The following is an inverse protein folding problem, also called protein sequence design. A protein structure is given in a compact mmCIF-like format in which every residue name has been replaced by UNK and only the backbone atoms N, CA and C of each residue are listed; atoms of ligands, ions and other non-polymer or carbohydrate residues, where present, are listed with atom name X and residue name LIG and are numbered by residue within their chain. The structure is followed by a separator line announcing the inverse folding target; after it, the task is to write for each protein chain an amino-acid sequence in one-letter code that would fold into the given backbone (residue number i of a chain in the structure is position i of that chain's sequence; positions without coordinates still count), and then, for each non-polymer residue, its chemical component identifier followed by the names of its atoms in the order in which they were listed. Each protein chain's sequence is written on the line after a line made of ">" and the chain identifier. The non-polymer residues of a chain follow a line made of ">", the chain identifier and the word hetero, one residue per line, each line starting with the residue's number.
data_IF_157106705268
#
_entry.id   IF_157106705268
#
_cell.length_a   1.000
_cell.length_b   1.000
_cell.length_c   1.000
_cell.angle_alpha   90.00
_cell.angle_beta   90.00
_cell.angle_gamma   90.00
#
_symmetry.space_group_name_H-M   'P 1'
#
loop_
_entity.id
_entity.type
_entity.pdbx_description
1 polymer ?
#
# COMPACT_ATOMS: atom_id res chain seq x y z
N UNK A 1 5.74 -31.17 25.17
CA UNK A 1 5.80 -30.57 24.00
C UNK A 1 4.27 -29.21 24.03
N UNK A 2 4.57 -28.30 24.58
CA UNK A 2 3.08 -26.85 24.49
C UNK A 2 2.73 -26.77 23.20
N UNK A 3 1.58 -27.07 22.48
CA UNK A 3 0.73 -27.12 21.87
C UNK A 3 1.11 -25.08 21.38
N UNK A 4 0.72 -25.42 20.20
CA UNK A 4 1.04 -23.57 19.50
C UNK A 4 -0.35 -22.95 20.46
N UNK A 5 -1.53 -23.71 20.09
CA UNK A 5 -2.68 -23.25 20.68
C UNK A 5 -2.18 -22.03 22.01
N UNK A 6 -2.06 -23.37 23.03
CA UNK A 6 -1.20 -23.32 24.62
C UNK A 6 -0.74 -22.30 24.74
N UNK A 7 0.26 -21.94 24.21
CA UNK A 7 1.30 -20.85 23.77
C UNK A 7 0.59 -19.84 24.00
N UNK A 8 -0.33 -19.50 23.01
CA UNK A 8 -1.28 -18.01 22.52
C UNK A 8 -2.33 -18.07 23.91
N UNK A 9 -2.83 -19.23 25.04
CA UNK A 9 -3.74 -18.72 25.39
C UNK A 9 -3.07 -18.51 26.82
N UNK A 10 -1.42 -18.57 27.51
CA UNK A 10 -0.61 -18.55 28.19
C UNK A 10 -0.07 -17.30 28.16
N UNK A 11 -0.09 -16.70 27.12
CA UNK A 11 0.57 -15.33 26.83
C UNK A 11 0.64 -14.30 28.22
N UNK A 12 1.25 -13.88 28.41
CA UNK A 12 0.30 -12.40 29.71
C UNK A 12 1.04 -11.00 29.00
N UNK A 13 0.56 -11.18 27.64
CA UNK A 13 -0.06 -9.82 27.34
C UNK A 13 -0.94 -9.98 26.03
N UNK A 14 -0.54 -8.82 25.44
CA UNK A 14 -1.53 -8.46 23.92
C UNK A 14 -0.52 -9.26 22.82
N UNK A 15 -1.38 -9.79 22.15
CA UNK A 15 -0.97 -10.78 20.47
C UNK A 15 -1.39 -9.78 19.77
N UNK A 16 -1.26 -9.84 18.64
CA UNK A 16 -1.04 -8.73 17.46
C UNK A 16 -0.97 -10.26 16.28
N UNK A 17 -1.79 -10.93 15.63
CA UNK A 17 -2.05 -11.64 14.55
C UNK A 17 -2.63 -11.21 13.09
N UNK A 18 -2.19 -11.62 12.44
CA UNK A 18 -2.59 -10.96 11.24
C UNK A 18 -2.76 -12.24 10.02
N UNK A 19 -3.51 -12.25 9.33
CA UNK A 19 -3.50 -13.23 8.66
C UNK A 19 -3.91 -12.62 6.96
N UNK A 20 -3.37 -13.47 5.97
CA UNK A 20 -3.52 -12.79 4.10
C UNK A 20 -4.47 -14.55 3.89
N UNK A 21 -5.09 -15.15 5.03
CA UNK A 21 -6.19 -16.46 4.15
C UNK A 21 -6.71 -16.56 5.63
N UNK A 22 -7.94 -15.74 5.69
CA UNK A 22 -9.10 -16.17 6.96
C UNK A 22 -9.64 -17.51 6.56
N UNK A 23 -10.03 -18.48 5.19
CA UNK A 23 -10.06 -19.27 5.52
C UNK A 23 -9.60 -20.99 5.79
N UNK A 24 -8.34 -19.96 5.98
CA UNK A 24 -7.29 -21.64 6.75
C UNK A 24 -7.53 -21.01 8.25
N UNK A 25 -7.91 -20.53 8.42
CA UNK A 25 -7.97 -20.22 10.44
C UNK A 25 -8.55 -21.67 11.37
N UNK A 26 -7.62 -22.40 12.01
CA UNK A 26 -8.82 -23.28 12.95
C UNK A 26 -9.35 -22.90 13.72
N UNK A 27 -10.56 -23.92 14.06
CA UNK A 27 -11.58 -23.11 14.69
C UNK A 27 -11.23 -23.19 16.10
N UNK A 28 -10.38 -23.80 16.78
CA UNK A 28 -9.59 -23.48 18.05
C UNK A 28 -9.13 -22.39 18.16
N UNK A 29 -7.93 -21.87 17.39
CA UNK A 29 -7.14 -20.76 17.45
C UNK A 29 -8.69 -20.07 17.25
N UNK A 30 -9.52 -19.53 16.77
CA UNK A 30 -10.28 -18.83 16.47
C UNK A 30 -11.15 -18.39 17.69
N UNK A 31 -11.69 -19.72 18.29
CA UNK A 31 -12.06 -19.65 19.88
C UNK A 31 -11.95 -18.54 21.01
N UNK A 32 -10.33 -18.33 21.05
CA UNK A 32 -9.19 -17.38 21.58
C UNK A 32 -8.95 -16.13 20.91
N UNK A 33 -9.86 -15.76 19.97
CA UNK A 33 -9.61 -14.01 19.59
C UNK A 33 -10.70 -13.47 19.96
N UNK A 34 -10.18 -12.50 20.94
CA UNK A 34 -10.98 -11.60 21.40
C UNK A 34 -11.70 -10.63 20.81
N UNK A 35 -10.77 -9.83 19.70
CA UNK A 35 -11.39 -8.89 18.70
C UNK A 35 -10.74 -9.76 17.34
N UNK A 36 -11.60 -9.36 16.17
CA UNK A 36 -11.30 -9.62 14.52
C UNK A 36 -11.35 -8.35 14.13
N UNK A 37 -10.63 -7.57 13.02
CA UNK A 37 -10.35 -6.43 12.32
C UNK A 37 -10.31 -7.36 11.12
N UNK A 38 -11.03 -7.13 10.01
CA UNK A 38 -11.27 -7.09 9.12
C UNK A 38 -11.03 -6.10 7.86
N UNK A 39 -9.96 -5.87 7.32
CA UNK A 39 -9.16 -4.88 5.95
C UNK A 39 -9.75 -5.10 5.11
N UNK A 40 -10.81 -4.25 4.45
CA UNK A 40 -11.33 -4.45 3.48
C UNK A 40 -10.41 -3.58 2.26
N UNK A 41 -10.72 -3.44 0.66
CA UNK A 41 -10.31 -3.15 -0.01
C UNK A 41 -9.85 -1.65 0.61
N UNK A 42 -9.17 -1.22 -0.14
CA UNK A 42 -9.08 0.26 0.47
C UNK A 42 -9.65 1.21 -0.61
N UNK A 43 -10.75 2.36 -0.55
CA UNK A 43 -11.82 3.25 -1.38
C UNK A 43 -11.17 4.26 -1.64
N UNK A 44 -11.16 4.93 -2.61
CA UNK A 44 -10.75 5.61 -3.24
C UNK A 44 -10.20 7.13 -2.67
N UNK A 45 -10.83 7.53 -2.09
CA UNK A 45 -10.34 8.60 -0.55
C UNK A 45 -9.22 7.80 0.46
N UNK A 46 -9.54 6.52 0.87
CA UNK A 46 -8.67 6.69 1.95
C UNK A 46 -7.30 5.80 0.86
N UNK A 47 -6.94 5.50 -0.40
CA UNK A 47 -5.91 5.92 -1.15
C UNK A 47 -5.66 7.13 -1.61
N UNK A 48 -6.44 7.99 -1.82
CA UNK A 48 -5.73 9.62 -2.22
C UNK A 48 -5.62 10.01 -0.71
N UNK A 49 -5.86 9.60 0.87
CA UNK A 49 -4.85 10.11 1.99
C UNK A 49 -4.03 9.23 1.84
N UNK A 50 -3.52 7.78 1.65
CA UNK A 50 -2.29 7.10 1.45
C UNK A 50 -1.69 8.00 0.56
N UNK A 51 -1.95 8.70 -0.44
CA UNK A 51 -0.87 8.98 -1.67
C UNK A 51 -0.11 10.55 -0.82
N UNK A 52 -1.34 11.06 -0.45
CA UNK A 52 -1.09 12.43 0.47
C UNK A 52 -0.07 12.31 1.51
N UNK A 53 -0.18 11.05 1.95
CA UNK A 53 1.02 10.73 3.38
C UNK A 53 2.21 10.60 3.03
N UNK A 54 2.05 9.56 2.05
CA UNK A 54 3.35 8.83 1.62
C UNK A 54 4.50 9.51 0.23
N UNK A 55 3.82 10.08 -0.44
CA UNK A 55 4.34 11.44 -1.36
C UNK A 55 5.42 12.42 -0.75
N UNK A 56 6.76 12.45 -0.80
CA UNK A 56 7.19 13.26 -0.50
C UNK A 56 6.75 14.60 -1.06
N UNK A 57 7.14 15.69 -0.13
CA UNK A 57 6.61 17.21 -0.44
C UNK A 57 7.91 17.75 -1.77
N UNK A 58 7.38 17.99 -2.56
CA UNK A 58 8.08 18.70 -3.90
C UNK A 58 9.11 19.62 -3.44
N UNK A 59 10.46 19.83 -4.21
CA UNK A 59 11.24 20.35 -3.90
C UNK A 59 11.29 21.95 -5.06
N UNK A 60 10.79 22.89 -5.08
CA UNK A 60 10.91 24.07 -6.38
C UNK A 60 12.55 23.91 -6.42
N UNK A 61 12.75 24.85 -7.37
CA UNK A 61 14.18 25.17 -7.53
C UNK A 61 14.79 26.32 -6.95
N UNK A 62 13.71 26.98 -6.30
CA UNK A 62 14.45 28.17 -5.25
C UNK A 62 14.16 27.84 -3.43
N UNK A 63 14.26 25.86 -3.19
CA UNK A 63 14.11 25.23 -2.50
C UNK A 63 13.30 25.46 -1.38
N UNK A 64 11.66 26.01 -2.07
CA UNK A 64 10.55 26.09 -1.72
C UNK A 64 9.92 24.77 -1.42
N UNK A 65 9.24 24.24 -0.15
CA UNK A 65 8.88 22.54 -0.58
C UNK A 65 7.27 23.18 -1.07
N UNK A 66 6.40 22.52 -1.58
CA UNK A 66 5.40 22.70 -2.65
C UNK A 66 4.64 21.24 -2.15
N UNK A 67 3.65 21.66 -1.86
CA UNK A 67 2.40 20.48 -1.33
C UNK A 67 2.10 20.17 -3.14
N UNK A 68 1.64 18.65 -2.88
CA UNK A 68 0.66 18.25 -3.97
C UNK A 68 -0.69 19.01 -4.70
N UNK A 69 -0.87 18.87 -5.46
CA UNK A 69 -2.26 19.37 -6.08
C UNK A 69 -3.10 18.26 -5.85
N UNK A 70 -4.38 18.76 -5.48
CA UNK A 70 -5.43 17.76 -4.37
C UNK A 70 -6.15 17.11 -5.47
N UNK A 71 -5.99 17.45 -6.71
CA UNK A 71 -7.08 17.12 -7.91
C UNK A 71 -5.78 15.68 -8.76
N UNK A 72 -4.50 16.10 -8.75
CA UNK A 72 -3.17 15.10 -9.00
C UNK A 72 -3.76 13.92 -8.08
N UNK A 73 -3.86 14.24 -6.49
CA UNK A 73 -3.99 13.03 -5.62
C UNK A 73 -5.24 12.23 -5.85
N UNK A 74 -6.56 12.87 -5.69
CA UNK A 74 -7.64 12.63 -6.04
C UNK A 74 -7.15 11.78 -7.39
N UNK A 75 -6.62 12.02 -8.72
CA UNK A 75 -6.87 10.95 -9.83
C UNK A 75 -5.93 9.90 -9.35
N UNK A 76 -5.27 9.83 -8.82
CA UNK A 76 -3.86 8.75 -8.22
C UNK A 76 -5.06 7.74 -7.35
N UNK A 77 -5.83 8.75 -6.32
CA UNK A 77 -6.31 7.95 -5.25
C UNK A 77 -7.59 6.94 -6.37
N UNK A 78 -8.01 7.89 -7.30
CA UNK A 78 -8.80 7.20 -8.32
C UNK A 78 -8.88 5.64 -9.12
N UNK A 79 -7.39 5.21 -9.25
CA UNK A 79 -6.38 4.17 -9.82
C UNK A 79 -7.19 2.94 -9.38
N UNK A 80 -7.11 2.49 -10.18
CA UNK A 80 -7.36 0.66 -10.01
C UNK A 80 -6.79 0.19 -8.80
N UNK A 81 -7.49 -0.45 -7.44
CA UNK A 81 -7.42 -1.25 -6.90
C UNK A 81 -6.58 -1.85 -5.89
N UNK A 82 -5.61 -0.48 -5.40
CA UNK A 82 -4.00 -0.90 -5.33
C UNK A 82 -3.78 -0.65 -3.94
N UNK A 83 -3.55 -1.62 -3.15
CA UNK A 83 -3.47 -1.40 -1.68
C UNK A 83 -1.74 -0.28 -1.63
N UNK A 84 -1.94 -0.31 -0.25
CA UNK A 84 -0.72 0.53 0.39
C UNK A 84 0.31 0.28 0.34
N UNK A 85 0.84 -1.45 0.28
CA UNK A 85 2.49 -1.52 -0.38
C UNK A 85 2.48 -1.34 -1.98
N UNK A 86 1.38 -1.42 -2.85
CA UNK A 86 2.00 -1.12 -4.14
C UNK A 86 1.62 0.34 -4.51
N UNK A 87 1.21 1.12 -3.62
CA UNK A 87 1.32 2.31 -3.26
C UNK A 87 2.75 2.91 -3.33
N UNK A 88 2.78 2.38 -2.02
CA UNK A 88 4.21 2.66 -1.98
C UNK A 88 5.45 2.29 -2.81
N UNK A 89 5.72 1.31 -3.20
CA UNK A 89 6.36 0.80 -4.02
C UNK A 89 6.49 1.70 -5.32
N UNK A 90 5.07 2.31 -6.10
CA UNK A 90 5.14 2.85 -7.04
C UNK A 90 5.61 4.34 -6.72
N UNK A 91 5.92 4.84 -5.65
CA UNK A 91 6.63 6.04 -5.03
C UNK A 91 7.95 6.21 -4.95
N UNK A 92 8.25 5.11 -4.78
CA UNK A 92 9.48 4.28 -4.84
C UNK A 92 10.57 4.25 -5.99
N UNK A 93 9.64 3.84 -7.42
CA UNK A 93 9.93 3.33 -8.15
C UNK A 93 10.29 5.00 -8.98
N UNK A 94 9.12 5.56 -8.52
CA UNK A 94 8.66 6.86 -9.68
C UNK A 94 10.07 8.02 -9.09
N UNK A 95 10.27 7.76 -7.70
CA UNK A 95 11.68 8.56 -7.16
C UNK A 95 12.83 7.92 -7.95
N UNK A 96 13.12 6.83 -8.26
CA UNK A 96 14.29 6.68 -8.30
C UNK A 96 14.69 6.87 -9.73
N UNK A 97 13.08 6.75 -10.67
CA UNK A 97 13.25 7.43 -12.28
C UNK A 97 13.65 9.15 -12.05
N UNK A 98 12.96 9.91 -11.34
CA UNK A 98 13.02 11.12 -11.63
C UNK A 98 14.65 11.27 -11.14
N UNK A 99 15.44 10.68 -10.15
CA UNK A 99 16.45 10.45 -9.72
C UNK A 99 17.04 10.38 -10.76
N UNK A 100 16.92 9.23 -11.84
CA UNK A 100 18.07 9.10 -12.92
C UNK A 100 17.93 10.30 -14.20
N UNK A 101 16.64 10.62 -14.88
CA UNK A 101 16.55 12.12 -14.97
C UNK A 101 17.30 12.62 -14.49
N UNK A 102 17.70 12.96 -13.78
CA UNK A 102 18.46 14.55 -13.14
C UNK A 102 17.02 15.42 -12.41
N UNK A 103 16.23 14.64 -12.42
CA UNK A 103 14.87 15.96 -12.00
C UNK A 103 14.47 15.86 -10.72
N UNK A 104 13.30 16.60 -10.35
CA UNK A 104 12.59 16.38 -8.98
C UNK A 104 11.52 15.41 -9.03
N UNK A 105 10.93 15.02 -8.28
CA UNK A 105 9.86 14.15 -8.15
C UNK A 105 8.55 14.75 -9.21
N UNK A 106 8.24 14.40 -10.17
CA UNK A 106 6.60 15.35 -10.64
C UNK A 106 6.10 14.04 -10.86
N UNK A 107 4.57 14.49 -11.10
CA UNK A 107 3.55 13.72 -11.68
C UNK A 107 3.93 12.48 -13.00
N UNK A 108 4.82 13.36 -13.95
CA UNK A 108 4.83 12.72 -15.28
C UNK A 108 5.77 11.21 -14.74
N UNK A 109 6.41 11.02 -13.45
CA UNK A 109 7.31 9.82 -13.21
C UNK A 109 6.09 8.79 -12.42
N UNK A 110 5.19 9.67 -11.87
CA UNK A 110 4.44 8.56 -11.03
C UNK A 110 3.08 7.93 -12.00
N UNK A 111 2.84 8.84 -13.08
CA UNK A 111 1.84 8.26 -14.35
C UNK A 111 2.76 7.12 -15.01
N UNK A 112 3.92 7.50 -15.19
CA UNK A 112 4.72 6.41 -15.97
C UNK A 112 4.86 5.06 -15.35
N UNK A 113 5.85 5.42 -14.11
CA UNK A 113 5.61 3.96 -13.54
C UNK A 113 4.28 3.29 -13.46
N UNK A 114 2.66 4.27 -13.46
CA UNK A 114 1.65 3.40 -13.23
C UNK A 114 1.27 2.33 -14.71
N UNK A 115 1.82 2.84 -16.30
CA UNK A 115 1.28 2.87 -17.15
C UNK A 115 2.54 1.43 -17.18
N UNK A 116 3.38 1.21 -17.22
CA UNK A 116 4.58 0.06 -17.06
C UNK A 116 3.55 -1.30 -16.09
N UNK A 117 3.07 -0.89 -14.69
CA UNK A 117 2.61 -1.65 -14.00
C UNK A 117 1.48 -2.24 -14.84
N UNK A 118 0.49 -1.59 -15.03
CA UNK A 118 -0.50 -1.42 -15.83
C UNK A 118 -0.21 -2.85 -17.26
N UNK A 119 0.61 -2.07 -18.07
CA UNK A 119 1.13 -3.25 -18.86
C UNK A 119 1.65 -4.39 -18.66
N UNK A 120 2.10 -4.31 -17.30
CA UNK A 120 2.42 -5.77 -16.82
C UNK A 120 1.43 -6.94 -16.43
N UNK A 121 0.50 -6.57 -15.82
CA UNK A 121 -0.54 -6.53 -15.24
C UNK A 121 -1.40 -7.05 -16.39
N UNK A 122 -1.66 -6.23 -17.48
CA UNK A 122 -1.98 -7.07 -18.81
C UNK A 122 -1.98 -7.55 -19.34
N UNK A 123 -0.66 -7.99 -19.69
CA UNK A 123 0.28 -8.79 -20.15
C UNK A 123 0.36 -10.18 -19.44
N UNK A 124 0.62 -10.03 -18.48
CA UNK A 124 0.24 -10.99 -16.63
C UNK A 124 -0.88 -11.86 -17.40
N UNK A 125 -2.50 -11.44 -16.98
CA UNK A 125 -3.40 -11.62 -17.60
C UNK A 125 -3.84 -12.63 -18.82
N UNK A 126 -2.86 -12.07 -19.80
CA UNK A 126 -3.37 -12.50 -21.43
C UNK A 126 -2.64 -13.63 -22.02
N UNK A 127 -1.99 -14.47 -20.51
CA UNK A 127 -0.79 -15.35 -20.61
C UNK A 127 -1.19 -16.67 -19.81
N UNK A 128 -2.43 -16.00 -18.95
CA UNK A 128 -3.18 -17.40 -18.16
C UNK A 128 -4.47 -17.44 -18.78
#
# INVERSE_FOLDING_TARGET
>A
MRGYVEMLTCYPGVIFLTTNRLTAFDPAFESRIQCKLFYDPLTPTQRTKIWKTLLPRRSSPNNETLEWDEDILRSLGASHNINGREIKNMIVAALALAEAEGESLEEKHLNEVRTINETWAAKAKANM
#
